data_IF_141138244229
#
_entry.id   IF_141138244229
#
_cell.length_a   1.000
_cell.length_b   1.000
_cell.length_c   1.000
_cell.angle_alpha   90.00
_cell.angle_beta   90.00
_cell.angle_gamma   90.00
#
_symmetry.space_group_name_H-M   'P 1'
#
loop_
_entity.id
_entity.type
_entity.pdbx_description
1 polymer ?
#
# COMPACT_ATOMS: atom_id res chain seq x y z
N UNK A 1 7.84 17.44 15.70
CA UNK A 1 8.03 16.30 16.43
C UNK A 1 8.74 14.98 15.80
N UNK A 2 9.61 14.19 16.40
CA UNK A 2 9.64 12.92 15.73
C UNK A 2 8.86 11.96 16.03
N UNK A 3 7.58 12.32 14.86
CA UNK A 3 6.62 10.74 14.80
C UNK A 3 7.61 10.08 14.81
N UNK A 4 7.25 9.13 15.75
CA UNK A 4 8.07 8.18 15.87
C UNK A 4 7.65 7.17 15.23
N UNK A 5 8.59 6.12 14.84
CA UNK A 5 7.97 4.37 14.02
C UNK A 5 7.90 3.95 14.78
N UNK A 6 7.50 3.63 15.63
CA UNK A 6 7.57 3.22 16.80
C UNK A 6 6.03 2.88 17.00
N UNK A 7 4.98 3.30 16.32
CA UNK A 7 3.32 3.28 16.07
C UNK A 7 3.47 2.18 15.34
N UNK A 8 3.71 2.57 14.02
CA UNK A 8 3.66 1.35 12.71
C UNK A 8 4.20 0.27 13.08
N UNK A 9 4.95 -0.17 14.16
CA UNK A 9 6.17 -1.42 14.29
C UNK A 9 4.93 -1.93 14.94
N UNK A 10 4.66 -0.94 16.39
CA UNK A 10 3.79 -1.78 17.29
C UNK A 10 2.52 -2.34 16.86
N UNK A 11 2.23 -1.82 15.76
CA UNK A 11 0.91 -1.99 15.28
C UNK A 11 1.13 -3.33 14.45
N UNK A 12 1.88 -3.33 13.34
CA UNK A 12 2.54 -4.41 12.57
C UNK A 12 2.22 -5.39 13.44
N UNK A 13 3.50 -5.77 14.85
CA UNK A 13 3.46 -6.70 15.40
C UNK A 13 2.25 -7.38 15.87
N UNK A 14 1.59 -6.42 16.73
CA UNK A 14 0.14 -6.65 17.49
C UNK A 14 -0.75 -7.33 16.16
N UNK A 15 -0.96 -7.05 15.26
CA UNK A 15 -1.87 -7.77 14.15
C UNK A 15 -1.26 -9.21 13.76
N UNK A 16 0.53 -9.54 13.70
CA UNK A 16 1.27 -10.48 13.63
C UNK A 16 0.71 -11.16 14.51
N UNK A 17 1.00 -11.11 15.95
CA UNK A 17 0.83 -11.72 17.11
C UNK A 17 -1.34 -12.42 16.96
N UNK A 18 -1.51 -11.61 16.38
CA UNK A 18 -3.21 -12.17 16.54
C UNK A 18 -3.59 -12.81 14.78
N UNK A 19 -2.86 -12.84 13.81
CA UNK A 19 -2.70 -13.52 12.94
C UNK A 19 -1.88 -14.79 12.56
N UNK A 20 -1.66 -15.57 13.52
CA UNK A 20 -0.90 -16.30 13.18
C UNK A 20 -0.52 -17.28 12.25
N UNK A 21 -1.85 -17.15 11.32
CA UNK A 21 -1.65 -18.45 10.79
C UNK A 21 -0.62 -17.94 8.95
N UNK A 22 -0.53 -17.02 9.03
CA UNK A 22 0.74 -16.26 7.67
C UNK A 22 1.52 -15.69 8.48
N UNK A 23 3.18 -16.28 7.75
CA UNK A 23 3.84 -14.84 7.82
C UNK A 23 4.07 -13.60 7.45
N UNK A 24 4.50 -13.00 8.20
CA UNK A 24 4.88 -11.73 7.25
C UNK A 24 5.32 -11.14 6.49
N UNK A 25 4.57 -10.42 5.73
CA UNK A 25 5.85 -10.21 4.43
C UNK A 25 6.91 -9.22 4.92
N UNK A 26 8.33 -9.44 4.48
CA UNK A 26 9.10 -8.33 5.02
C UNK A 26 9.31 -6.95 4.09
N UNK A 27 8.63 -6.74 3.15
CA UNK A 27 9.06 -5.59 2.60
C UNK A 27 7.53 -4.88 3.28
N UNK A 28 6.49 -5.01 4.60
CA UNK A 28 5.52 -4.55 5.02
C UNK A 28 6.56 -3.77 6.68
N UNK A 29 7.00 -4.77 6.83
CA UNK A 29 7.63 -4.37 8.14
C UNK A 29 9.14 -2.71 7.52
N UNK A 30 9.82 -3.53 6.49
CA UNK A 30 10.81 -1.69 6.38
C UNK A 30 9.83 -1.14 5.60
N UNK A 31 8.66 -1.58 4.90
CA UNK A 31 7.65 0.03 4.72
C UNK A 31 7.23 1.05 5.90
N UNK A 32 6.87 0.66 7.04
CA UNK A 32 6.57 0.97 8.43
C UNK A 32 7.91 1.91 9.14
N UNK A 33 9.10 0.79 8.78
CA UNK A 33 10.44 1.62 9.21
C UNK A 33 10.96 3.07 8.69
N UNK A 34 10.63 2.48 6.72
CA UNK A 34 10.51 4.10 5.89
C UNK A 34 9.78 5.36 5.69
N UNK A 35 8.32 4.58 6.19
CA UNK A 35 7.26 5.82 5.85
C UNK A 35 7.27 7.03 6.33
N UNK A 36 7.73 7.05 7.87
CA UNK A 36 7.98 8.43 8.83
C UNK A 36 9.06 9.05 8.52
N UNK A 37 10.14 8.50 7.43
CA UNK A 37 11.36 8.95 7.11
C UNK A 37 10.98 9.35 5.98
N UNK A 38 10.14 9.10 4.41
CA UNK A 38 9.87 9.49 3.23
C UNK A 38 8.76 10.58 3.81
N UNK A 39 7.93 10.43 4.63
CA UNK A 39 7.10 11.89 5.17
C UNK A 39 8.04 13.12 5.62
N UNK A 40 8.83 12.86 6.27
CA UNK A 40 9.62 13.89 6.45
C UNK A 40 10.06 14.62 5.27
N UNK A 41 10.69 13.49 4.57
CA UNK A 41 11.50 14.24 3.43
C UNK A 41 10.56 14.88 2.56
N UNK A 42 9.10 14.54 2.39
CA UNK A 42 8.08 14.80 1.30
C UNK A 42 7.52 16.60 1.97
N UNK A 43 7.60 16.28 3.10
CA UNK A 43 7.05 17.69 4.13
C UNK A 43 8.38 18.72 3.83
N UNK A 44 9.85 18.72 4.24
CA UNK A 44 10.50 19.30 4.07
C UNK A 44 10.77 19.75 2.35
N UNK A 45 10.91 18.50 1.34
CA UNK A 45 11.49 19.53 -0.01
C UNK A 45 10.48 20.10 -0.82
N UNK A 46 9.21 19.23 -0.12
CA UNK A 46 8.10 20.33 -1.11
C UNK A 46 6.72 21.12 -0.12
N UNK A 47 6.44 20.45 0.90
CA UNK A 47 5.36 21.05 1.77
C UNK A 47 5.52 22.13 2.50
N UNK A 48 6.91 22.54 2.46
CA UNK A 48 7.27 23.60 3.67
C UNK A 48 7.52 24.65 2.72
N UNK A 49 7.82 24.70 1.60
CA UNK A 49 8.40 25.45 0.62
C UNK A 49 6.51 26.05 -0.32
N UNK A 50 5.45 25.35 -0.39
CA UNK A 50 4.17 25.40 -0.41
C UNK A 50 3.90 24.98 -1.87
N UNK A 51 5.00 23.89 -1.81
CA UNK A 51 4.66 23.27 -3.29
C UNK A 51 4.21 22.02 -2.70
N UNK A 52 2.87 21.42 -4.16
CA UNK A 52 2.38 20.08 -3.72
C UNK A 52 2.76 19.15 -4.92
N UNK A 53 3.83 18.28 -4.19
CA UNK A 53 4.20 17.47 -5.40
C UNK A 53 3.21 16.37 -6.04
N UNK A 54 3.37 16.73 -7.29
CA UNK A 54 2.33 15.51 -8.18
C UNK A 54 3.20 13.94 -7.66
N UNK A 55 2.26 12.77 -8.52
CA UNK A 55 3.18 11.46 -7.88
C UNK A 55 4.34 11.04 -8.34
N UNK A 56 4.67 11.57 -9.32
CA UNK A 56 6.19 11.36 -10.19
C UNK A 56 7.08 11.50 -9.08
N UNK A 57 7.23 13.19 -8.54
CA UNK A 57 8.04 13.69 -7.55
C UNK A 57 7.94 12.67 -6.39
N UNK A 58 6.76 12.28 -5.76
CA UNK A 58 6.70 11.29 -4.59
C UNK A 58 7.63 9.92 -5.16
N UNK A 59 7.09 9.35 -6.43
CA UNK A 59 8.03 8.17 -6.64
C UNK A 59 9.61 8.26 -6.59
N UNK A 60 9.88 9.50 -7.21
CA UNK A 60 11.27 9.40 -7.02
C UNK A 60 12.35 9.65 -5.90
N UNK A 61 11.52 11.13 -5.25
CA UNK A 61 11.66 10.77 -3.90
C UNK A 61 11.57 9.51 -2.83
N UNK A 62 10.99 9.00 -3.06
CA UNK A 62 10.92 7.16 -2.32
C UNK A 62 11.83 6.56 -2.91
N UNK A 63 11.95 6.56 -4.33
CA UNK A 63 12.89 5.70 -4.87
C UNK A 63 14.57 6.22 -4.11
N UNK A 64 14.74 7.53 -4.54
CA UNK A 64 16.01 8.27 -3.88
C UNK A 64 16.09 8.23 -2.30
N UNK A 65 15.36 8.15 -1.68
CA UNK A 65 15.50 8.19 0.10
C UNK A 65 15.65 6.65 0.05
N UNK A 66 14.61 5.69 -0.49
CA UNK A 66 14.81 4.25 -0.19
C UNK A 66 16.57 3.28 -0.68
N UNK A 67 17.16 4.41 -1.94
CA UNK A 67 18.71 3.78 -2.49
C UNK A 67 19.28 4.50 -1.18
N UNK A 68 19.40 5.81 -0.62
CA UNK A 68 20.15 6.57 -0.15
C UNK A 68 20.51 6.15 1.18
N UNK A 69 19.10 5.59 2.17
CA UNK A 69 19.02 4.23 3.56
C UNK A 69 19.66 3.09 2.75
N UNK A 70 18.80 2.92 2.25
CA UNK A 70 19.09 0.92 2.06
C UNK A 70 20.18 0.46 1.65
N UNK A 71 20.52 0.93 0.02
CA UNK A 71 21.51 0.41 -0.82
C UNK A 71 22.91 0.92 -0.15
N UNK A 72 23.03 2.63 0.10
CA UNK A 72 24.56 2.36 1.25
C UNK A 72 24.57 2.13 2.63
N UNK A 73 23.83 1.52 3.53
CA UNK A 73 23.73 0.92 4.57
C UNK A 73 23.85 -0.84 4.33
N UNK A 74 23.49 -1.07 3.22
CA UNK A 74 23.60 -3.01 3.27
C UNK A 74 23.62 -3.19 1.81
N UNK A 75 25.20 -3.00 1.62
CA UNK A 75 25.50 -3.75 -0.09
C UNK A 75 24.62 -4.77 -0.24
N UNK A 76 24.21 -5.48 0.05
CA UNK A 76 23.60 -7.06 -0.32
C UNK A 76 21.84 -6.69 -0.04
N UNK A 77 21.38 -5.66 -0.77
CA UNK A 77 20.30 -5.48 -0.01
C UNK A 77 19.65 -5.94 -1.00
N UNK A 78 18.50 -6.81 -0.67
CA UNK A 78 17.35 -7.49 -1.88
C UNK A 78 16.81 -6.47 -3.08
N UNK A 79 17.09 -6.12 -4.59
CA UNK A 79 16.58 -5.58 -5.04
C UNK A 79 14.57 -5.63 -5.48
N UNK A 80 14.64 -6.65 -5.01
CA UNK A 80 13.19 -7.29 -5.21
C UNK A 80 12.24 -6.69 -4.02
N UNK A 81 12.90 -6.43 -2.99
CA UNK A 81 12.13 -6.00 -1.70
C UNK A 81 11.83 -4.42 -1.97
N UNK A 82 13.40 -3.80 -2.35
CA UNK A 82 13.06 -2.17 -2.61
C UNK A 82 12.18 -2.28 -3.55
N UNK A 83 12.21 -2.83 -4.62
CA UNK A 83 10.75 -2.45 -5.45
C UNK A 83 9.42 -2.52 -4.76
N UNK A 84 9.49 -3.70 -4.03
CA UNK A 84 7.65 -3.48 -3.51
C UNK A 84 7.54 -2.76 -2.56
N UNK A 85 8.48 -2.35 -1.70
CA UNK A 85 8.68 -1.31 -0.68
C UNK A 85 8.48 0.20 -1.52
N UNK A 86 9.10 0.10 -2.24
CA UNK A 86 8.70 1.40 -3.34
C UNK A 86 7.56 1.93 -3.63
N UNK A 87 6.91 0.51 -4.14
CA UNK A 87 5.25 0.89 -4.73
C UNK A 87 4.58 0.66 -3.64
N UNK A 88 4.53 -0.12 -1.83
CA UNK A 88 4.06 0.04 -1.21
C UNK A 88 4.05 1.97 -0.78
N UNK A 89 4.96 2.34 -0.36
CA UNK A 89 5.11 3.61 -0.10
C UNK A 89 4.65 4.58 -0.67
N UNK A 90 4.79 4.53 -2.02
CA UNK A 90 4.18 5.63 -3.25
C UNK A 90 2.62 5.47 -3.02
N UNK A 91 2.39 4.15 -3.28
CA UNK A 91 0.89 4.06 -3.20
C UNK A 91 -0.12 4.57 -2.39
N UNK A 92 0.77 4.82 -1.32
CA UNK A 92 0.02 5.75 -0.27
C UNK A 92 -0.26 6.75 -0.38
N UNK A 93 0.53 7.66 -1.59
CA UNK A 93 -0.20 8.72 -1.85
C UNK A 93 -0.90 8.99 -3.20
N UNK A 94 -1.11 7.69 -3.61
CA UNK A 94 -2.58 7.56 -4.26
C UNK A 94 -3.58 7.14 -3.81
N UNK A 95 -3.69 6.84 -2.37
CA UNK A 95 -4.86 6.13 -1.58
C UNK A 95 -5.36 7.59 -1.10
N UNK A 96 -4.10 8.73 -0.48
CA UNK A 96 -4.39 10.09 0.14
C UNK A 96 -3.76 11.07 -0.48
N UNK A 97 -4.44 11.32 -1.52
CA UNK A 97 -3.32 12.69 -2.16
C UNK A 97 -3.49 13.72 -1.54
N UNK A 98 -2.29 14.69 -1.57
CA UNK A 98 -1.91 15.75 -1.01
C UNK A 98 -2.69 17.04 -1.48
N UNK A 99 -3.87 16.52 -2.67
CA UNK A 99 -4.85 17.04 -3.29
C UNK A 99 -6.19 17.20 -2.58
N UNK A 100 -6.60 16.12 -1.96
CA UNK A 100 -7.65 15.81 -1.06
C UNK A 100 -7.94 14.90 -2.42
N UNK A 101 -8.15 14.73 -3.25
CA UNK A 101 -9.34 13.98 -4.66
C UNK A 101 -9.02 12.48 -4.80
N UNK A 102 -9.31 11.93 -4.28
CA UNK A 102 -8.82 10.66 -4.34
C UNK A 102 -9.60 9.84 -5.75
N UNK A 103 -8.91 9.12 -6.53
CA UNK A 103 -9.54 8.20 -7.80
C UNK A 103 -9.17 7.15 -7.76
N UNK A 104 -10.19 6.29 -8.21
CA UNK A 104 -10.12 4.75 -7.86
C UNK A 104 -9.81 4.38 -9.40
N UNK A 105 -8.25 4.66 -9.95
CA UNK A 105 -8.15 4.21 -11.65
C UNK A 105 -8.19 1.95 -11.59
N UNK A 106 -8.89 1.58 -12.12
CA UNK A 106 -9.10 0.07 -11.95
C UNK A 106 -7.56 -0.54 -12.28
N UNK A 107 -6.76 0.70 -13.18
CA UNK A 107 -5.32 -0.04 -13.61
C UNK A 107 -4.13 -0.57 -12.31
N UNK A 108 -4.85 -0.05 -11.00
CA UNK A 108 -4.14 -0.37 -9.89
C UNK A 108 -4.15 -1.51 -9.19
N UNK A 109 -5.42 -1.87 -8.96
CA UNK A 109 -5.75 -2.97 -8.85
C UNK A 109 -5.21 -3.96 -9.75
N UNK A 110 -5.03 -3.98 -10.69
CA UNK A 110 -4.01 -4.93 -11.58
C UNK A 110 -2.79 -5.37 -10.89
N UNK A 111 -2.02 -4.18 -9.86
CA UNK A 111 -0.85 -4.72 -9.86
C UNK A 111 -0.43 -5.75 -8.79
N UNK A 112 0.22 -6.33 -8.84
CA UNK A 112 -0.08 -7.81 -8.30
C UNK A 112 0.55 -7.86 -6.26
N UNK A 113 1.36 -6.68 -6.49
CA UNK A 113 1.76 -5.92 -5.38
C UNK A 113 0.50 -4.83 -4.44
N UNK A 114 -0.38 -4.45 -5.25
CA UNK A 114 -1.30 -3.82 -4.31
C UNK A 114 -1.87 -4.72 -2.98
N UNK A 115 -2.53 -5.35 -2.58
CA UNK A 115 -2.64 -5.81 -1.96
C UNK A 115 -1.81 -5.73 -0.47
N UNK A 116 -0.68 -5.67 -0.46
CA UNK A 116 0.41 -4.90 0.29
C UNK A 116 0.16 -3.62 0.40
N UNK A 117 -0.02 -2.82 -0.31
CA UNK A 117 -0.08 -1.52 -0.05
C UNK A 117 -1.23 -1.09 0.37
N UNK A 118 -2.75 -1.96 0.14
CA UNK A 118 -3.79 -2.08 0.75
C UNK A 118 -3.61 -2.35 2.03
N UNK A 119 -2.61 -3.39 2.43
CA UNK A 119 -2.30 -3.96 3.90
C UNK A 119 -1.77 -2.66 4.63
N UNK A 120 -0.74 -1.89 4.36
CA UNK A 120 0.17 -0.81 4.60
C UNK A 120 -0.64 0.09 5.27
N UNK A 121 -2.30 0.59 4.23
CA UNK A 121 -2.85 1.50 4.02
C UNK A 121 -3.67 0.75 5.68
N UNK A 122 -4.31 -0.37 6.62
CA UNK A 122 -4.67 -0.78 7.01
C UNK A 122 -3.77 -0.28 8.34
N UNK A 123 -3.00 -1.22 8.33
CA UNK A 123 -1.83 -0.33 9.39
C UNK A 123 -1.70 1.21 9.80
N UNK A 124 -1.76 1.83 8.59
CA UNK A 124 -1.64 3.31 9.09
C UNK A 124 -3.10 3.88 9.36
N UNK A 125 -4.34 3.08 8.92
CA UNK A 125 -5.58 3.57 8.84
C UNK A 125 -5.58 3.19 11.14
N UNK A 126 -5.56 2.57 11.31
CA UNK A 126 -5.47 1.69 12.96
C UNK A 126 -4.70 2.97 13.47
N UNK A 127 -3.75 3.50 13.32
CA UNK A 127 -2.88 4.32 14.28
C UNK A 127 -3.66 5.87 13.66
N UNK A 128 -4.10 6.13 12.29
CA UNK A 128 -4.53 7.63 12.16
C UNK A 128 -6.30 7.21 12.19
N UNK A 129 -7.49 7.82 12.71
CA UNK A 129 -9.07 7.24 12.48
C UNK A 129 -9.16 7.87 11.10
N UNK A 130 -8.59 8.80 11.14
CA UNK A 130 -8.71 10.08 9.62
C UNK A 130 -8.25 9.06 8.57
N UNK A 131 -7.46 8.18 7.99
CA UNK A 131 -7.13 7.21 6.99
C UNK A 131 -8.42 6.14 7.26
N UNK A 132 -9.44 5.88 8.25
CA UNK A 132 -10.26 4.56 8.16
C UNK A 132 -11.28 4.50 6.88
N UNK A 133 -11.87 5.79 6.84
CA UNK A 133 -12.74 5.59 5.67
C UNK A 133 -12.46 5.79 4.26
N UNK A 134 -10.64 5.75 4.14
CA UNK A 134 -9.99 5.92 2.87
C UNK A 134 -9.59 4.78 2.87
N UNK A 135 -9.09 3.82 3.82
CA UNK A 135 -8.96 2.56 4.20
C UNK A 135 -9.84 1.66 3.37
N UNK A 136 -11.52 1.72 3.89
CA UNK A 136 -12.42 1.29 3.93
C UNK A 136 -13.08 1.32 2.16
N UNK A 137 -12.94 2.67 1.77
CA UNK A 137 -13.08 2.80 0.24
C UNK A 137 -12.21 2.36 -0.25
N UNK A 138 -11.25 2.11 -0.28
CA UNK A 138 -9.80 1.22 -1.13
C UNK A 138 -10.42 -0.06 -0.89
N UNK A 139 -10.32 -0.64 -0.49
CA UNK A 139 -10.91 -2.23 0.44
C UNK A 139 -11.86 -2.19 -0.38
N UNK A 140 -13.05 -1.63 -0.34
CA UNK A 140 -14.39 -1.80 -1.23
C UNK A 140 -14.73 -2.24 -2.06
N UNK A 141 -13.80 -0.92 -3.11
CA UNK A 141 -13.25 -1.28 -4.46
C UNK A 141 -12.68 -2.28 -4.84
N UNK A 142 -11.38 -2.84 -4.28
CA UNK A 142 -10.61 -3.62 -4.84
C UNK A 142 -11.47 -5.22 -4.66
N UNK A 143 -12.31 -5.04 -3.18
CA UNK A 143 -13.36 -6.66 -3.48
C UNK A 143 -13.67 -6.56 -4.66
N UNK A 144 -14.62 -5.53 -4.84
CA UNK A 144 -15.20 -5.65 -6.26
C UNK A 144 -14.85 -5.94 -7.87
N UNK A 145 -13.65 -4.92 -8.01
CA UNK A 145 -12.58 -5.36 -8.88
C UNK A 145 -12.71 -7.04 -8.98
N UNK A 146 -12.49 -7.36 -7.74
CA UNK A 146 -11.52 -9.02 -7.70
C UNK A 146 -12.86 -9.62 -8.01
N UNK A 147 -13.96 -9.65 -7.54
CA UNK A 147 -15.50 -10.47 -7.88
C UNK A 147 -15.86 -10.29 -9.50
N UNK A 148 -15.56 -9.09 -9.94
CA UNK A 148 -15.84 -8.91 -11.24
C UNK A 148 -14.70 -9.56 -12.01
N UNK A 149 -13.44 -9.97 -12.15
CA UNK A 149 -12.05 -10.66 -12.25
C UNK A 149 -12.09 -12.15 -12.23
N UNK A 150 -12.58 -12.50 -11.44
CA UNK A 150 -12.45 -14.30 -10.83
C UNK A 150 -13.12 -14.84 -12.07
N UNK A 151 -12.20 -15.46 -12.36
CA UNK A 151 -13.08 -16.26 -14.06
C UNK A 151 -13.15 -17.79 -13.51
N UNK A 152 -13.46 -17.74 -11.95
CA UNK A 152 -14.13 -19.05 -11.58
C UNK A 152 -15.54 -19.05 -11.44
N UNK A 153 -16.23 -17.99 -11.98
CA UNK A 153 -17.88 -17.87 -11.30
C UNK A 153 -18.30 -17.64 -12.87
N UNK A 154 -17.64 -17.82 -13.92
CA UNK A 154 -18.46 -17.86 -15.19
C UNK A 154 -19.01 -19.32 -15.87
N UNK A 155 -17.96 -20.06 -15.35
CA UNK A 155 -18.50 -21.41 -15.42
C UNK A 155 -19.61 -22.26 -14.69
N UNK A 156 -20.95 -21.54 -15.14
CA UNK A 156 -21.77 -22.43 -14.48
C UNK A 156 -22.09 -23.13 -15.59
N UNK A 157 -22.28 -24.16 -15.51
CA UNK A 157 -22.38 -25.56 -16.59
C UNK A 157 -23.89 -25.20 -17.30
N UNK A 158 -23.59 -25.24 -18.41
CA UNK A 158 -25.27 -25.36 -19.37
C UNK A 158 -25.99 -26.06 -18.59
N UNK A 159 -27.39 -25.97 -17.97
CA UNK A 159 -28.45 -26.65 -17.50
C UNK A 159 -28.66 -27.35 -18.60
N UNK A 160 -28.98 -28.91 -18.52
CA UNK A 160 -29.66 -29.73 -19.59
C UNK A 160 -30.92 -29.66 -19.39
N UNK A 161 -31.61 -28.87 -20.48
CA UNK A 161 -33.09 -28.87 -20.47
C UNK A 161 -33.48 -30.58 -20.62
N UNK A 162 -33.97 -31.00 -19.25
CA UNK A 162 -34.57 -32.28 -19.55
C UNK A 162 -36.06 -31.96 -20.33
N UNK A 163 -35.74 -32.54 -21.71
CA UNK A 163 -36.92 -33.19 -22.16
C UNK A 163 -37.54 -34.12 -21.61
N UNK A 164 -38.63 -33.61 -21.40
CA UNK A 164 -39.70 -34.81 -21.06
C UNK A 164 -40.44 -35.14 -22.45
N UNK A 165 -40.70 -36.62 -22.80
CA UNK A 165 -41.51 -36.85 -23.80
C UNK A 165 -42.62 -37.41 -23.24
#
# INVERSE_FOLDING_TARGET
>A
GIETIEPLLQTIDSIHQNETSKPLHRSLLIACLLFPIIEKALHFDFLSKDHTPHLGEITQLTHATIRDIVTTSFTHFPRRISAIVSYILSTQYRFHPFSGRVHYPPRVFRHKDFPLALYFLKIRALNDSELMPVYAGWRDHYRRFIQQHDPKKHHSPPTKKVMHE
#
